data_IF_751129544687
#
_entry.id   IF_751129544687
#
_cell.length_a   1.000
_cell.length_b   1.000
_cell.length_c   1.000
_cell.angle_alpha   90.00
_cell.angle_beta   90.00
_cell.angle_gamma   90.00
#
_symmetry.space_group_name_H-M   'P 1'
#
loop_
_entity.id
_entity.type
_entity.pdbx_description
1 polymer ?
#
# COMPACT_ATOMS: atom_id res chain seq x y z
N UNK A 1 -37.08 -10.38 -5.49
CA UNK A 1 -36.63 -9.07 -5.07
C UNK A 1 -35.13 -8.70 -4.99
N UNK A 2 -34.03 -7.92 -5.74
CA UNK A 2 -32.55 -8.28 -5.78
C UNK A 2 -32.37 -6.90 -4.39
N UNK A 3 -31.42 -7.40 -3.54
CA UNK A 3 -31.22 -7.09 -2.80
C UNK A 3 -29.86 -5.77 -3.23
N UNK A 4 -30.38 -4.30 -2.84
CA UNK A 4 -29.14 -3.31 -3.72
C UNK A 4 -28.13 -3.94 -2.88
N UNK A 5 -26.70 -4.07 -3.57
CA UNK A 5 -25.45 -4.08 -2.54
C UNK A 5 -25.48 -2.73 -1.91
N UNK A 6 -24.14 -2.59 -1.04
CA UNK A 6 -23.84 -1.21 -0.71
C UNK A 6 -23.40 -0.77 -1.56
N UNK A 7 -23.65 0.65 -2.02
CA UNK A 7 -22.77 1.58 -2.78
C UNK A 7 -21.68 2.14 -2.47
N UNK A 8 -20.77 1.44 -1.91
CA UNK A 8 -19.06 1.99 -1.56
C UNK A 8 -18.54 1.94 -2.61
N UNK A 9 -17.55 2.81 -2.81
CA UNK A 9 -16.78 2.68 -3.42
C UNK A 9 -15.48 1.72 -3.38
N UNK A 10 -14.91 0.81 -4.26
CA UNK A 10 -14.03 -0.42 -4.08
C UNK A 10 -12.78 0.83 -3.48
N UNK A 11 -11.94 -0.27 -2.36
CA UNK A 11 -10.92 0.32 -1.80
C UNK A 11 -9.57 0.44 -2.75
N UNK A 12 -9.14 0.79 -2.49
CA UNK A 12 -7.80 1.56 -3.62
C UNK A 12 -6.16 0.97 -2.84
N UNK A 13 -5.94 -0.03 -3.63
CA UNK A 13 -4.41 -0.46 -2.61
C UNK A 13 -3.30 -0.27 -3.57
N UNK A 14 -2.58 1.15 -3.59
CA UNK A 14 -1.50 1.48 -4.01
C UNK A 14 0.10 0.66 -4.08
N UNK A 15 0.76 -0.01 -4.62
CA UNK A 15 1.76 -1.00 -4.80
C UNK A 15 2.34 -0.09 -5.49
N UNK A 16 4.09 -0.07 -4.42
CA UNK A 16 5.21 1.15 -4.90
C UNK A 16 5.94 -0.09 -5.56
N UNK A 17 6.80 0.26 -6.59
CA UNK A 17 7.77 -1.09 -7.31
C UNK A 17 9.08 -0.52 -6.30
N UNK A 18 10.49 -1.41 -6.89
CA UNK A 18 11.83 -1.48 -6.33
C UNK A 18 12.19 -0.38 -6.54
N UNK A 19 12.90 0.62 -5.46
CA UNK A 19 13.97 1.87 -5.41
C UNK A 19 12.41 2.79 -4.77
N UNK A 20 11.34 2.56 -4.68
CA UNK A 20 10.60 3.75 -3.85
C UNK A 20 9.83 3.49 -2.82
N UNK A 21 9.36 4.18 -2.25
CA UNK A 21 8.79 3.76 -0.73
C UNK A 21 7.21 4.75 -1.14
N UNK A 22 6.03 4.39 -0.34
CA UNK A 22 4.80 4.74 -0.43
C UNK A 22 4.57 6.27 -0.44
N UNK A 23 5.98 6.70 0.20
CA UNK A 23 5.93 8.20 -0.39
C UNK A 23 5.52 8.82 -2.02
N UNK A 24 5.78 7.87 -2.86
CA UNK A 24 5.53 8.04 -4.60
C UNK A 24 4.26 8.22 -4.44
N UNK A 25 3.57 7.96 -3.83
CA UNK A 25 2.03 8.43 -3.94
C UNK A 25 1.11 9.34 -2.88
N UNK A 26 2.13 10.83 -2.16
CA UNK A 26 1.54 11.43 -1.54
C UNK A 26 0.66 13.05 -1.95
N UNK A 27 0.46 12.79 -3.52
CA UNK A 27 -0.17 12.97 -4.01
C UNK A 27 -1.10 12.74 -4.63
N UNK A 28 -1.39 11.19 -4.67
CA UNK A 28 -2.49 10.69 -5.30
C UNK A 28 -3.34 10.20 -4.56
N UNK A 29 -2.81 9.64 -3.26
CA UNK A 29 -3.73 9.45 -2.22
C UNK A 29 -4.99 10.38 -1.96
N UNK A 30 -4.59 11.56 -1.59
CA UNK A 30 -5.57 12.36 -1.34
C UNK A 30 -6.57 13.25 -2.57
N UNK A 31 -5.63 13.03 -3.78
CA UNK A 31 -7.03 13.00 -4.97
C UNK A 31 -8.18 11.52 -5.13
N UNK A 32 -7.24 10.92 -4.60
CA UNK A 32 -7.85 9.48 -5.13
C UNK A 32 -9.25 9.49 -3.34
N UNK A 33 -8.83 10.15 -2.53
CA UNK A 33 -10.05 10.20 -1.27
C UNK A 33 -10.71 11.11 -1.48
N UNK A 34 -10.00 12.19 -2.16
CA UNK A 34 -11.40 13.48 -2.70
C UNK A 34 -12.34 13.19 -3.65
N UNK A 35 -12.31 11.93 -4.24
CA UNK A 35 -13.16 11.64 -5.37
C UNK A 35 -13.92 10.09 -4.09
N UNK A 36 -13.45 10.46 -2.64
CA UNK A 36 -14.82 9.41 -1.89
C UNK A 36 -14.11 7.68 -2.06
N UNK A 37 -12.90 7.09 -2.73
CA UNK A 37 -12.20 6.15 -2.13
C UNK A 37 -11.79 5.92 -1.65
N UNK A 38 -11.78 4.61 -0.35
CA UNK A 38 -11.09 4.83 0.73
C UNK A 38 -9.10 3.54 -0.02
N UNK A 39 -8.32 4.45 0.20
CA UNK A 39 -6.75 4.39 -0.16
C UNK A 39 -6.01 3.97 0.94
N UNK A 40 -5.68 2.91 0.23
CA UNK A 40 -3.95 2.29 0.93
C UNK A 40 -3.10 2.14 0.22
N UNK A 41 -1.73 2.74 0.94
CA UNK A 41 -0.17 2.45 0.32
C UNK A 41 0.60 2.35 1.59
N UNK A 42 0.51 0.89 1.62
CA UNK A 42 1.07 -0.20 2.50
C UNK A 42 2.54 -0.05 1.78
N UNK A 43 3.94 0.31 2.47
CA UNK A 43 5.12 -0.51 2.21
C UNK A 43 5.17 -1.52 2.28
N UNK A 44 6.23 -2.20 1.10
CA UNK A 44 6.88 -3.74 1.50
C UNK A 44 7.34 -3.99 2.61
N UNK A 45 7.58 -5.10 3.03
CA UNK A 45 7.88 -5.68 4.65
C UNK A 45 9.08 -4.65 4.63
N UNK A 46 9.38 -4.40 5.86
CA UNK A 46 10.72 -3.49 6.43
C UNK A 46 10.76 -1.94 5.67
N UNK A 47 10.40 -1.60 4.78
CA UNK A 47 10.07 -0.71 3.73
C UNK A 47 9.01 0.60 5.20
N UNK A 48 8.07 -0.11 5.10
CA UNK A 48 7.29 0.28 5.82
C UNK A 48 6.79 1.72 5.71
N UNK A 49 6.28 2.85 6.47
CA UNK A 49 6.03 4.73 6.25
C UNK A 49 7.58 4.94 6.22
N UNK A 50 8.24 4.52 6.17
CA UNK A 50 9.96 4.81 6.30
C UNK A 50 10.08 5.82 5.04
N UNK A 51 10.90 6.99 5.01
CA UNK A 51 11.40 8.05 4.20
C UNK A 51 12.88 7.44 3.22
N UNK A 52 12.90 7.42 2.12
CA UNK A 52 14.07 7.15 1.90
C UNK A 52 15.19 7.18 1.99
N UNK A 53 15.26 8.51 2.64
CA UNK A 53 16.61 9.10 3.80
C UNK A 53 16.50 7.91 5.11
N UNK A 54 15.73 7.81 5.54
CA UNK A 54 15.30 6.38 6.50
C UNK A 54 15.80 5.04 6.21
N UNK A 55 15.46 4.47 4.86
CA UNK A 55 16.11 3.40 4.45
C UNK A 55 17.34 3.51 4.14
N UNK A 56 17.91 4.97 3.90
CA UNK A 56 19.41 4.70 3.14
C UNK A 56 20.16 4.71 4.66
N UNK A 57 19.72 5.20 5.56
CA UNK A 57 20.38 5.43 6.65
C UNK A 57 20.30 3.75 7.42
N UNK A 58 19.53 2.96 7.28
CA UNK A 58 19.24 1.58 7.95
C UNK A 58 18.47 0.72 7.11
N UNK A 59 19.04 -0.06 5.69
CA UNK A 59 18.62 -1.10 4.92
C UNK A 59 18.46 -2.46 5.25
N UNK A 60 18.62 -2.44 6.29
CA UNK A 60 18.72 -4.11 7.28
C UNK A 60 17.08 -4.55 7.05
N UNK A 61 16.02 -3.64 7.79
CA UNK A 61 14.89 -4.20 7.65
C UNK A 61 14.36 -4.73 6.20
N UNK A 62 14.98 -4.38 5.29
CA UNK A 62 14.63 -4.73 3.69
C UNK A 62 15.47 -6.00 3.24
N UNK A 63 16.60 -5.99 4.44
CA UNK A 63 17.15 -7.25 3.32
C UNK A 63 16.58 -8.55 3.56
N UNK A 64 17.12 -9.52 1.94
CA UNK A 64 16.25 -10.58 2.45
C UNK A 64 15.17 -11.02 2.12
N UNK A 65 14.25 -9.94 2.03
CA UNK A 65 12.89 -9.96 1.62
C UNK A 65 12.71 -10.28 0.04
N UNK A 66 11.69 -11.49 0.18
CA UNK A 66 11.15 -12.30 -1.36
C UNK A 66 10.05 -11.59 -1.61
N UNK A 67 10.12 -11.62 -3.21
CA UNK A 67 8.53 -11.37 -3.58
C UNK A 67 7.68 -11.94 -3.16
N UNK A 68 7.91 -13.41 -3.23
CA UNK A 68 6.44 -13.83 -1.84
C UNK A 68 5.86 -13.28 -0.82
N UNK A 69 6.50 -13.18 -0.23
CA UNK A 69 6.64 -12.39 1.20
C UNK A 69 6.15 -10.63 1.11
N UNK A 70 6.24 -10.20 -0.25
CA UNK A 70 5.61 -9.02 -0.40
C UNK A 70 4.48 -9.36 -0.88
N UNK A 71 4.11 -10.01 -1.78
CA UNK A 71 2.83 -10.69 -2.07
C UNK A 71 1.73 -11.38 -1.33
N UNK A 72 2.52 -12.03 -0.59
CA UNK A 72 1.28 -12.18 0.78
C UNK A 72 0.91 -10.95 1.69
N UNK A 73 2.25 -10.35 1.80
CA UNK A 73 1.76 -8.76 2.77
C UNK A 73 0.59 -7.87 2.30
N UNK A 74 0.69 -8.17 0.91
CA UNK A 74 -0.50 -7.54 -0.13
C UNK A 74 -1.95 -8.15 0.34
N UNK A 75 -1.41 -9.73 -0.10
CA UNK A 75 -3.34 -10.39 -0.08
C UNK A 75 -3.42 -10.50 0.96
N UNK A 76 -2.59 -10.36 2.07
CA UNK A 76 -3.36 -10.51 3.77
C UNK A 76 -3.80 -9.31 3.93
N UNK A 77 -3.78 -8.05 3.34
CA UNK A 77 -4.10 -6.56 3.50
C UNK A 77 -5.69 -6.53 3.28
N UNK A 78 -5.48 -6.97 1.74
CA UNK A 78 -6.76 -6.82 0.70
C UNK A 78 -7.77 -7.64 1.36
N UNK A 79 -7.59 -8.88 1.64
CA UNK A 79 -7.95 -10.15 2.10
C UNK A 79 -9.02 -9.73 3.91
N UNK A 80 -8.37 -8.62 4.44
CA UNK A 80 -9.36 -8.07 5.47
C UNK A 80 -10.26 -6.61 5.33
N UNK A 81 -9.98 -6.18 3.94
CA UNK A 81 -10.86 -5.15 3.63
C UNK A 81 -12.11 -5.45 3.51
#
# INVERSE_FOLDING_TARGET
>A
MAEAAPTSKPSIVLIHGLWMTPLCWEHWIPYLEAKGYHVLAPGWPGVDQRTPEQIRADPQPMADKTIDEIVDTYASIISAL
#
